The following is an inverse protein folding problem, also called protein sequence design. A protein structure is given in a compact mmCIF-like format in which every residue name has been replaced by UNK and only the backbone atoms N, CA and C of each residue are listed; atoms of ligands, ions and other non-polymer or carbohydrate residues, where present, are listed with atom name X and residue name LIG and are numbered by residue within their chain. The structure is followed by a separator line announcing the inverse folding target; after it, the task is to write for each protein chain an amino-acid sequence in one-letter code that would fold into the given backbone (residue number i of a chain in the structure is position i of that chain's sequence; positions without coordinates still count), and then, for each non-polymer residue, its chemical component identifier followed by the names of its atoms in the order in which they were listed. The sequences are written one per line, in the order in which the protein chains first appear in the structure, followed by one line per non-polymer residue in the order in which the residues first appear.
data_IF_549382923613
#
_entry.id   IF_549382923613
#
_cell.length_a   1.000
_cell.length_b   1.000
_cell.length_c   1.000
_cell.angle_alpha   90.00
_cell.angle_beta   90.00
_cell.angle_gamma   90.00
#
_symmetry.space_group_name_H-M   'P 1'
#
loop_
_entity.id
_entity.type
_entity.pdbx_description
1 polymer ?
#
# COMPACT_ATOMS: atom_id res chain seq x y z
N UNK A 1 6.03 -11.37 -0.93
CA UNK A 1 6.29 -11.35 -2.66
C UNK A 1 4.91 -12.26 -2.95
N UNK A 2 4.72 -12.12 -4.14
CA UNK A 2 3.43 -12.47 -4.90
C UNK A 2 3.61 -12.86 -6.77
N UNK A 3 2.90 -13.40 -7.14
CA UNK A 3 3.07 -13.62 -8.85
C UNK A 3 2.16 -12.63 -9.60
N UNK A 4 2.43 -11.59 -10.06
CA UNK A 4 1.40 -11.29 -10.45
C UNK A 4 0.78 -11.68 -11.96
N UNK A 5 0.01 -11.29 -12.93
CA UNK A 5 -1.28 -11.50 -13.51
C UNK A 5 -0.09 -12.44 -15.21
N UNK A 6 1.44 -11.52 -15.07
CA UNK A 6 1.98 -12.08 -15.99
C UNK A 6 2.88 -13.21 -16.03
N UNK A 7 2.88 -13.42 -14.52
CA UNK A 7 3.84 -14.56 -13.42
C UNK A 7 4.61 -13.79 -13.73
N UNK A 8 4.97 -12.41 -13.13
CA UNK A 8 6.43 -12.17 -12.57
C UNK A 8 6.16 -11.65 -11.30
N UNK A 9 7.33 -12.14 -10.46
CA UNK A 9 7.35 -12.10 -9.46
C UNK A 9 7.67 -10.37 -8.63
N UNK A 10 6.57 -10.12 -8.21
CA UNK A 10 6.38 -8.83 -7.09
C UNK A 10 6.49 -8.88 -6.14
N UNK A 11 6.84 -7.44 -5.31
CA UNK A 11 6.79 -7.40 -4.07
C UNK A 11 5.61 -6.02 -3.64
N UNK A 12 5.06 -6.68 -2.47
CA UNK A 12 4.24 -5.18 -1.84
C UNK A 12 4.40 -5.30 -0.20
N UNK A 13 4.54 -4.03 0.44
CA UNK A 13 4.77 -4.10 1.77
C UNK A 13 3.88 -4.57 2.45
N UNK A 14 3.75 -5.61 3.43
CA UNK A 14 3.32 -6.59 4.21
C UNK A 14 1.88 -6.31 4.98
N UNK A 15 2.50 -4.75 5.32
CA UNK A 15 1.49 -3.77 6.14
C UNK A 15 0.44 -3.16 5.24
N UNK A 16 0.36 -3.64 4.08
CA UNK A 16 -0.61 -3.42 2.96
C UNK A 16 -1.40 -4.53 2.67
N UNK A 17 -1.00 -5.75 3.22
CA UNK A 17 -1.99 -7.15 2.73
C UNK A 17 -2.14 -7.96 4.05
N UNK A 18 -3.18 -8.77 3.98
CA UNK A 18 -3.58 -9.53 4.78
C UNK A 18 -2.63 -10.84 5.54
N UNK A 19 -1.38 -10.72 4.86
CA UNK A 19 -0.56 -11.88 5.44
C UNK A 19 0.07 -11.92 6.93
N UNK A 20 0.11 -10.75 7.15
CA UNK A 20 0.75 -11.17 8.49
C UNK A 20 -0.55 -11.03 9.62
N UNK A 21 -1.09 -11.41 10.82
CA UNK A 21 -1.56 -11.42 11.68
C UNK A 21 -1.70 -10.01 12.21
N UNK A 22 -3.49 -9.83 12.44
CA UNK A 22 -3.77 -7.84 12.54
C UNK A 22 -3.00 -7.75 13.90
N UNK A 23 -1.70 -6.52 13.96
CA UNK A 23 -0.90 -5.82 14.59
C UNK A 23 -1.84 -4.85 15.66
N UNK A 24 -1.41 -4.39 16.33
CA UNK A 24 -2.38 -2.93 17.58
C UNK A 24 -2.72 -2.29 16.60
N UNK A 25 -2.47 -1.69 15.48
CA UNK A 25 -3.01 -0.81 14.59
C UNK A 25 -4.07 -1.62 13.92
N UNK A 26 -3.96 -2.36 13.71
CA UNK A 26 -4.95 -2.96 12.37
C UNK A 26 -6.72 -3.54 13.41
N UNK A 27 -5.72 -3.79 14.39
CA UNK A 27 -6.97 -3.62 16.06
C UNK A 27 -7.79 -3.12 16.26
N UNK A 28 -6.75 -2.00 16.10
CA UNK A 28 -7.74 -0.56 16.93
C UNK A 28 -8.15 0.11 15.82
N UNK A 29 -7.53 0.14 14.64
CA UNK A 29 -9.02 0.54 13.68
C UNK A 29 -9.83 -0.13 13.31
N UNK A 30 -9.71 -1.34 13.39
CA UNK A 30 -10.94 -2.26 13.78
C UNK A 30 -11.92 -2.10 11.93
N UNK A 31 -11.13 -2.77 11.22
CA UNK A 31 -11.43 -2.41 9.66
C UNK A 31 -11.69 -0.94 8.99
N UNK A 32 -11.58 -0.14 9.78
CA UNK A 32 -12.11 1.42 9.36
C UNK A 32 -10.77 2.01 9.04
N UNK A 33 -9.87 1.71 8.61
CA UNK A 33 -8.71 2.04 8.24
C UNK A 33 -7.46 0.71 8.01
N UNK A 34 -6.97 0.99 6.83
CA UNK A 34 -6.41 -0.27 6.11
C UNK A 34 -5.01 0.03 6.17
N UNK A 35 -4.88 1.67 5.77
CA UNK A 35 -3.41 2.32 5.75
C UNK A 35 -2.89 2.58 6.93
N UNK A 36 -1.63 2.79 7.48
CA UNK A 36 -1.21 3.85 8.43
C UNK A 36 -0.64 5.37 7.69
N UNK A 37 -0.67 6.49 8.33
CA UNK A 37 0.17 7.66 7.58
C UNK A 37 1.38 6.99 6.77
N UNK A 38 2.76 6.14 7.23
CA UNK A 38 3.41 6.15 6.41
C UNK A 38 3.27 5.36 5.15
N UNK A 39 2.27 4.24 5.18
CA UNK A 39 1.82 3.48 4.07
C UNK A 39 1.12 4.26 3.19
N UNK A 40 0.34 5.61 3.49
CA UNK A 40 0.26 6.61 2.22
C UNK A 40 0.80 6.98 1.95
N UNK A 41 1.92 7.61 2.52
CA UNK A 41 3.18 8.04 2.33
C UNK A 41 3.83 7.44 1.47
N UNK A 42 4.39 6.01 1.89
CA UNK A 42 4.95 5.25 0.80
C UNK A 42 4.13 5.03 -0.44
N UNK A 43 2.83 4.64 -0.61
CA UNK A 43 1.70 4.37 -1.91
C UNK A 43 1.99 5.56 -2.61
N UNK A 44 1.60 6.93 -2.04
CA UNK A 44 1.96 7.80 -2.89
C UNK A 44 3.22 7.64 -3.82
N UNK A 45 4.62 7.85 -3.21
CA UNK A 45 5.84 7.90 -4.03
C UNK A 45 5.99 6.67 -5.07
N UNK A 46 5.13 5.53 -4.44
CA UNK A 46 5.18 4.54 -6.30
C UNK A 46 4.22 4.61 -7.16
N UNK A 47 3.49 5.75 -6.68
CA UNK A 47 2.15 5.87 -7.59
C UNK A 47 2.59 7.58 -8.61
N UNK A 48 3.65 8.00 -7.57
CA UNK A 48 4.20 9.38 -8.65
C UNK A 48 5.63 8.60 -9.45
N UNK A 49 5.89 7.41 -9.03
CA UNK A 49 7.25 6.65 -9.61
C UNK A 49 6.12 5.99 -10.85
N UNK A 50 4.71 6.07 -10.68
CA UNK A 50 4.73 4.89 -12.06
C UNK A 50 3.73 5.61 -12.89
N UNK A 51 3.21 6.88 -12.55
CA UNK A 51 2.40 8.02 -13.31
C UNK A 51 3.19 9.43 -13.12
N UNK A 52 4.66 9.29 -13.54
CA UNK A 52 4.86 10.71 -14.15
C UNK A 52 3.89 11.67 -14.77
N UNK A 53 3.65 12.66 -13.44
CA UNK A 53 2.50 13.64 -14.23
C UNK A 53 1.46 13.92 -13.27
N UNK A 54 1.21 12.50 -12.56
CA UNK A 54 -0.15 12.81 -11.39
C UNK A 54 -0.43 14.02 -10.81
N UNK A 55 0.95 14.94 -10.42
CA UNK A 55 0.96 15.72 -9.37
C UNK A 55 0.28 16.90 -9.76
N UNK A 56 -0.63 16.75 -11.09
CA UNK A 56 -1.55 17.51 -10.89
C UNK A 56 -3.32 17.92 -10.58
N UNK A 57 -2.73 16.50 -9.85
CA UNK A 57 -4.24 15.79 -9.43
C UNK A 57 -5.13 17.01 -8.19
N UNK A 58 -4.46 17.21 -7.02
CA UNK A 58 -4.62 18.08 -5.89
C UNK A 58 -5.30 19.39 -5.94
N UNK A 59 -6.14 20.09 -6.28
CA UNK A 59 -6.58 21.31 -6.39
C UNK A 59 -7.34 21.07 -4.86
#
# INVERSE_FOLDING_TARGET
MFYDANGRLASMLASWTNVDEPDAFAQAAAGRSWFRTDDLRRLRALVDDLMPGAENHVK
#
